data_IF_319119930507
#
_entry.id   IF_319119930507
#
_cell.length_a   1.000
_cell.length_b   1.000
_cell.length_c   1.000
_cell.angle_alpha   90.00
_cell.angle_beta   90.00
_cell.angle_gamma   90.00
#
_symmetry.space_group_name_H-M   'P 1'
#
loop_
_entity.id
_entity.type
_entity.pdbx_description
1 polymer ?
#
# COMPACT_ATOMS: atom_id res chain seq x y z
N UNK A 1 -15.78 -19.36 -21.07
CA UNK A 1 -14.09 -19.08 -21.22
C UNK A 1 -13.97 -18.58 -20.29
N UNK A 2 -12.78 -19.77 -19.18
CA UNK A 2 -12.26 -19.51 -17.74
C UNK A 2 -10.96 -18.32 -18.55
N UNK A 3 -11.04 -16.78 -18.63
CA UNK A 3 -10.57 -16.21 -19.50
C UNK A 3 -10.09 -15.42 -18.42
N UNK A 4 -9.38 -15.73 -17.26
CA UNK A 4 -8.85 -15.32 -16.04
C UNK A 4 -7.86 -16.06 -15.08
N UNK A 5 -7.11 -16.86 -16.22
CA UNK A 5 -6.08 -17.41 -15.45
C UNK A 5 -5.19 -16.70 -14.60
N UNK A 6 -3.77 -17.46 -14.08
CA UNK A 6 -2.85 -17.14 -13.74
C UNK A 6 -2.47 -15.59 -13.76
N UNK A 7 -2.51 -14.97 -15.36
CA UNK A 7 -2.36 -13.98 -16.04
C UNK A 7 -3.05 -12.98 -15.16
N UNK A 8 -4.50 -12.96 -15.36
CA UNK A 8 -5.26 -12.27 -14.96
C UNK A 8 -5.51 -12.09 -12.78
N UNK A 9 -4.80 -12.68 -12.47
CA UNK A 9 -4.48 -12.49 -11.21
C UNK A 9 -3.39 -11.76 -10.93
N UNK A 10 -2.39 -11.61 -11.40
CA UNK A 10 -1.38 -10.85 -11.53
C UNK A 10 -1.19 -9.52 -12.08
N UNK A 11 -2.45 -9.23 -13.01
CA UNK A 11 -2.95 -7.98 -13.82
C UNK A 11 -3.25 -7.36 -12.40
N UNK A 12 -4.66 -8.35 -11.76
CA UNK A 12 -5.42 -7.42 -10.73
C UNK A 12 -4.39 -7.29 -9.51
N UNK A 13 -3.65 -7.89 -9.04
CA UNK A 13 -2.67 -7.63 -7.90
C UNK A 13 -1.76 -6.61 -8.07
N UNK A 14 -1.54 -6.44 -9.69
CA UNK A 14 -0.61 -5.33 -10.06
C UNK A 14 -1.31 -3.70 -10.00
N UNK A 15 -2.55 -4.12 -10.66
CA UNK A 15 -3.57 -3.14 -10.07
C UNK A 15 -4.39 -2.07 -9.07
N UNK A 16 -3.94 -3.68 -7.79
CA UNK A 16 -4.25 -2.93 -6.28
C UNK A 16 -3.00 -2.41 -5.76
N UNK A 17 -1.49 -2.97 -6.11
CA UNK A 17 -0.18 -3.14 -5.64
C UNK A 17 0.14 -1.25 -6.27
N UNK A 18 0.63 -1.32 -7.69
CA UNK A 18 0.80 -0.33 -7.69
C UNK A 18 0.66 1.87 -7.78
N UNK A 19 -1.20 1.35 -6.84
CA UNK A 19 -1.30 2.87 -6.48
C UNK A 19 -0.48 2.62 -5.17
N UNK A 20 -0.21 2.14 -4.14
CA UNK A 20 0.65 2.23 -2.92
C UNK A 20 1.86 2.14 -3.44
N UNK A 21 2.60 1.81 -4.59
CA UNK A 21 4.03 2.19 -4.78
C UNK A 21 3.83 3.31 -5.18
N UNK A 22 3.18 4.18 -5.73
CA UNK A 22 3.44 5.08 -6.19
C UNK A 22 2.88 6.08 -4.84
N UNK A 23 2.31 5.77 -3.80
CA UNK A 23 1.11 6.59 -3.02
C UNK A 23 2.61 6.67 -1.84
N UNK A 24 2.88 5.55 -1.25
CA UNK A 24 4.12 5.30 0.01
C UNK A 24 5.07 6.70 -0.62
N UNK A 25 6.15 6.85 -0.74
CA UNK A 25 7.02 7.42 -0.73
C UNK A 25 6.81 9.54 -0.70
N UNK A 26 5.46 9.22 -1.44
CA UNK A 26 4.99 10.42 -0.71
C UNK A 26 4.59 11.19 0.77
N UNK A 27 4.37 9.95 1.34
CA UNK A 27 4.53 10.31 2.38
C UNK A 27 6.14 9.61 3.69
N UNK A 28 6.70 9.79 2.49
CA UNK A 28 8.53 9.04 3.61
C UNK A 28 8.27 7.60 3.97
N UNK A 29 7.44 6.87 3.20
CA UNK A 29 6.96 5.23 3.15
C UNK A 29 8.03 4.39 2.37
N UNK A 30 8.75 3.53 2.59
CA UNK A 30 9.58 2.90 1.53
C UNK A 30 8.63 1.60 0.70
N UNK A 31 9.13 1.92 -0.87
CA UNK A 31 8.14 1.14 -1.68
C UNK A 31 7.61 0.19 -1.67
N UNK A 32 8.59 -0.72 -0.91
CA UNK A 32 8.80 -2.84 -0.68
C UNK A 32 7.30 -3.17 0.24
N UNK A 33 6.69 -2.01 0.79
CA UNK A 33 5.52 -1.88 1.40
C UNK A 33 4.45 -2.18 1.16
N UNK A 34 4.54 -1.75 0.13
CA UNK A 34 3.61 -1.72 -1.06
C UNK A 34 3.02 -3.09 -1.22
N UNK A 35 3.52 -4.11 -1.07
CA UNK A 35 3.07 -5.35 -1.30
C UNK A 35 2.32 -5.77 -0.25
N UNK A 36 2.27 -5.59 1.07
CA UNK A 36 1.24 -5.72 2.16
C UNK A 36 0.07 -5.18 1.57
N UNK A 37 -0.09 -4.20 0.64
CA UNK A 37 -1.25 -3.97 0.36
C UNK A 37 -2.06 -5.14 -0.53
N UNK A 38 -1.47 -6.21 -1.00
CA UNK A 38 -1.98 -7.35 -2.18
C UNK A 38 -2.75 -8.19 -1.04
N UNK A 39 -2.93 -8.14 0.52
CA UNK A 39 -3.69 -8.38 1.47
C UNK A 39 -4.90 -7.17 2.02
N UNK A 40 -6.58 -7.16 1.74
CA UNK A 40 -7.12 -5.98 1.89
C UNK A 40 -7.04 -5.62 3.05
N UNK A 41 -6.68 -6.34 4.21
CA UNK A 41 -6.31 -5.80 5.68
C UNK A 41 -4.69 -5.37 5.42
N UNK A 42 -4.19 -5.53 5.00
CA UNK A 42 -2.92 -4.83 4.85
C UNK A 42 -2.99 -3.13 4.17
N UNK A 43 -3.48 -3.46 2.88
CA UNK A 43 -4.18 -2.39 2.41
C UNK A 43 -4.86 -1.32 3.27
N UNK A 44 -5.85 -1.58 3.74
CA UNK A 44 -6.57 -0.90 5.56
C UNK A 44 -5.14 -0.41 6.32
N UNK A 45 -4.98 -1.56 6.63
CA UNK A 45 -3.47 -0.66 7.42
C UNK A 45 -3.03 0.08 7.31
N UNK A 46 -2.10 -0.27 5.68
CA UNK A 46 -1.17 1.16 4.87
C UNK A 46 -2.28 2.55 4.91
N UNK A 47 -3.80 2.47 4.39
CA UNK A 47 -3.88 3.45 4.77
C UNK A 47 -4.26 4.24 5.91
N UNK A 48 -4.38 3.16 6.68
CA UNK A 48 -4.23 4.06 8.36
C UNK A 48 -3.24 4.56 8.87
N UNK A 49 -2.12 3.94 8.63
CA UNK A 49 -0.81 4.35 8.57
C UNK A 49 -0.55 5.99 8.17
N UNK A 50 -1.04 6.00 6.42
CA UNK A 50 -1.34 6.98 5.95
C UNK A 50 -1.70 8.43 6.39
N UNK A 51 -2.69 7.68 6.70
CA UNK A 51 -4.05 8.55 7.37
C UNK A 51 -3.77 9.47 8.79
N UNK A 52 -2.87 9.10 9.69
CA UNK A 52 -2.44 9.14 10.60
C UNK A 52 -0.99 9.95 10.89
N UNK A 53 -0.54 9.61 9.67
CA UNK A 53 1.19 10.07 9.90
C UNK A 53 1.29 10.97 9.82
N UNK A 54 1.15 12.40 9.91
CA UNK A 54 1.24 13.79 10.42
C UNK A 54 1.54 13.63 12.08
N UNK A 55 0.26 12.37 13.01
CA UNK A 55 -0.46 12.37 14.07
C UNK A 55 1.27 11.83 14.82
N UNK A 56 1.24 10.89 14.14
CA UNK A 56 2.52 9.94 14.70
C UNK A 56 3.43 10.50 14.60
N UNK A 57 4.37 11.00 13.53
CA UNK A 57 5.50 11.73 13.29
C UNK A 57 5.20 13.18 14.21
N UNK A 58 4.04 13.71 14.74
CA UNK A 58 4.10 14.59 15.62
C UNK A 58 4.18 13.82 17.59
N UNK A 59 3.89 12.94 17.14
CA UNK A 59 4.34 11.49 18.78
C UNK A 59 5.16 11.44 18.73
N UNK A 60 6.22 11.18 17.72
CA UNK A 60 7.33 10.63 17.69
C UNK A 60 8.50 11.77 17.81
N UNK A 61 8.33 12.86 18.71
CA UNK A 61 9.13 13.79 18.84
C UNK A 61 9.84 14.37 17.83
N UNK A 62 9.62 15.66 17.23
CA UNK A 62 10.66 16.33 16.51
C UNK A 62 11.93 16.53 17.31
N UNK A 63 13.29 16.14 17.43
CA UNK A 63 14.67 16.70 17.38
C UNK A 63 15.39 17.54 16.73
#
# INVERSE_FOLDING_TARGET
MPGFGLIGLIVMAALLVVPFWRLLPRYGLPNWVAIVAIIPLGALILLWVIAFKDKIDAAGGQK
#
